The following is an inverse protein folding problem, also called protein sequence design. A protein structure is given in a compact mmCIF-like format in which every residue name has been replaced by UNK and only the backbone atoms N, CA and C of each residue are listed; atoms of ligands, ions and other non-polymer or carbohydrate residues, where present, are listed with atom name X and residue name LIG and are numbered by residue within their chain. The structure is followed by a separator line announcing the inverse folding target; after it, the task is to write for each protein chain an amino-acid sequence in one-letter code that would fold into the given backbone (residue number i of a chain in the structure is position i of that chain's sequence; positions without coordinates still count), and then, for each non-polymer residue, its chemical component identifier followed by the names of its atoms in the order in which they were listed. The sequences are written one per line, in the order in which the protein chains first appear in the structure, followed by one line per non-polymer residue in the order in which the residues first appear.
data_IF_587754149960
#
_entry.id   IF_587754149960
#
_cell.length_a   1.000
_cell.length_b   1.000
_cell.length_c   1.000
_cell.angle_alpha   90.00
_cell.angle_beta   90.00
_cell.angle_gamma   90.00
#
_symmetry.space_group_name_H-M   'P 1'
#
loop_
_entity.id
_entity.type
_entity.pdbx_description
1 polymer ?
#
# COMPACT_ATOMS: atom_id res chain seq x y z
N UNK A 1 5.26 -17.43 -14.16
CA UNK A 1 5.01 -16.56 -12.94
C UNK A 1 3.75 -15.36 -13.08
N UNK A 2 4.61 -14.42 -14.07
CA UNK A 2 3.67 -13.00 -14.15
C UNK A 2 2.24 -13.46 -14.26
N UNK A 3 1.81 -14.19 -14.86
CA UNK A 3 0.22 -14.28 -15.29
C UNK A 3 -0.16 -14.47 -13.55
N UNK A 4 -0.16 -15.11 -12.86
CA UNK A 4 -0.82 -15.23 -11.91
C UNK A 4 -1.12 -14.37 -10.91
N UNK A 5 -0.21 -12.98 -11.03
CA UNK A 5 -0.04 -12.08 -10.45
C UNK A 5 -0.85 -11.25 -11.04
N UNK A 6 -0.98 -11.13 -12.53
CA UNK A 6 -1.82 -10.20 -13.47
C UNK A 6 -3.42 -10.79 -13.02
N UNK A 7 -3.48 -11.89 -12.81
CA UNK A 7 -5.09 -12.42 -12.37
C UNK A 7 -5.36 -12.00 -10.91
N UNK A 8 -4.66 -11.86 -10.17
CA UNK A 8 -5.09 -11.52 -8.60
C UNK A 8 -4.65 -9.93 -8.68
N UNK A 9 -4.27 -8.96 -9.45
CA UNK A 9 -4.21 -7.60 -9.54
C UNK A 9 -5.74 -7.58 -10.19
N UNK A 10 -5.70 -8.20 -11.73
CA UNK A 10 -7.62 -7.62 -12.14
C UNK A 10 -8.36 -7.88 -10.79
N UNK A 11 -8.54 -8.69 -9.67
CA UNK A 11 -9.15 -8.90 -8.71
C UNK A 11 -9.23 -8.79 -7.46
N UNK A 12 -8.38 -7.63 -6.98
CA UNK A 12 -7.86 -6.79 -6.00
C UNK A 12 -9.58 -5.65 -5.79
N UNK A 13 -9.76 -5.65 -4.64
CA UNK A 13 -10.84 -4.88 -4.15
C UNK A 13 -12.24 -5.44 -4.36
N UNK A 14 -12.23 -6.57 -5.29
CA UNK A 14 -13.75 -7.45 -5.44
C UNK A 14 -13.74 -7.90 -4.36
N UNK A 15 -15.31 -7.30 -3.78
CA UNK A 15 -15.98 -7.56 -2.83
C UNK A 15 -16.14 -9.28 -2.74
N UNK A 16 -16.88 -10.12 -3.94
CA UNK A 16 -16.47 -11.30 -4.12
C UNK A 16 -15.91 -12.24 -4.14
N UNK A 17 -14.74 -11.42 -3.39
CA UNK A 17 -13.11 -12.60 -3.13
C UNK A 17 -13.25 -12.14 -1.64
N UNK A 18 -13.79 -11.71 -1.00
CA UNK A 18 -14.41 -11.65 0.52
C UNK A 18 -13.79 -10.03 0.60
N UNK A 19 -14.54 -9.88 2.04
CA UNK A 19 -14.06 -8.16 2.47
C UNK A 19 -14.23 -8.37 4.59
N UNK A 20 -13.80 -7.71 5.07
CA UNK A 20 -13.54 -7.16 6.26
C UNK A 20 -15.06 -6.47 6.73
N UNK A 21 -15.91 -6.39 7.45
CA UNK A 21 -16.61 -6.03 7.78
C UNK A 21 -16.46 -5.55 9.71
N UNK A 22 -15.98 -3.83 9.23
CA UNK A 22 -15.87 -3.10 10.47
C UNK A 22 -17.41 -2.92 11.16
N UNK A 23 -17.69 -2.77 12.58
CA UNK A 23 -18.91 -2.67 12.83
C UNK A 23 -18.20 -1.54 14.01
N UNK A 24 -18.04 -0.23 14.67
CA UNK A 24 -18.27 0.34 16.07
C UNK A 24 -19.05 0.12 16.65
N UNK A 25 -18.77 -0.81 17.52
CA UNK A 25 -19.79 -1.07 18.84
C UNK A 25 -20.50 0.58 19.43
N UNK A 26 -19.82 1.43 19.55
CA UNK A 26 -20.45 2.63 20.07
C UNK A 26 -21.34 3.19 19.13
N UNK A 27 -21.06 3.18 17.47
CA UNK A 27 -22.34 3.93 16.95
C UNK A 27 -23.18 3.16 16.24
N UNK A 28 -22.41 1.77 16.07
CA UNK A 28 -23.02 0.93 14.83
C UNK A 28 -22.49 1.37 13.96
N UNK A 29 -21.88 2.22 13.65
CA UNK A 29 -21.19 2.57 11.77
C UNK A 29 -20.93 1.06 11.51
N UNK A 30 -21.18 0.70 10.26
CA UNK A 30 -20.97 -0.17 9.13
C UNK A 30 -19.85 0.00 8.48
N UNK A 31 -18.36 -0.23 8.21
CA UNK A 31 -17.47 0.02 7.18
C UNK A 31 -17.59 -1.51 6.22
N UNK A 32 -17.05 -1.39 4.92
CA UNK A 32 -17.03 -2.71 4.05
C UNK A 32 -15.89 -2.94 3.79
N UNK A 33 -15.14 -3.06 4.11
CA UNK A 33 -13.46 -3.17 3.42
C UNK A 33 -13.11 -4.72 3.01
N UNK A 34 -13.12 -4.21 1.32
CA UNK A 34 -12.64 -5.48 0.38
C UNK A 34 -11.19 -5.88 0.76
N UNK A 35 -10.90 -7.05 0.32
CA UNK A 35 -9.07 -7.54 0.37
C UNK A 35 -8.66 -7.18 -0.79
N UNK A 36 -7.50 -6.38 -0.79
CA UNK A 36 -6.40 -5.65 -1.50
C UNK A 36 -5.39 -7.26 -1.63
N UNK A 37 -5.08 -7.10 -2.87
CA UNK A 37 -4.05 -8.37 -3.46
C UNK A 37 -2.87 -8.30 -2.66
N UNK A 38 -2.31 -7.00 -2.42
CA UNK A 38 -0.94 -6.64 -2.12
C UNK A 38 -0.24 -6.84 -2.70
N UNK A 39 -0.30 -6.91 -4.21
CA UNK A 39 0.93 -7.32 -5.27
C UNK A 39 1.61 -5.73 -5.47
N UNK A 40 2.73 -6.16 -6.08
CA UNK A 40 3.94 -5.07 -5.79
C UNK A 40 3.33 -4.20 -7.48
N UNK A 41 2.62 -5.31 -8.48
CA UNK A 41 2.54 -4.80 -10.03
C UNK A 41 1.29 -3.86 -9.78
N UNK A 42 0.41 -3.88 -8.74
CA UNK A 42 -1.23 -3.30 -8.73
C UNK A 42 -0.63 -2.12 -8.30
N UNK A 43 -1.11 -1.21 -9.28
CA UNK A 43 -0.29 0.43 -8.60
C UNK A 43 -1.29 0.83 -7.11
N UNK A 44 -2.45 0.05 -7.15
CA UNK A 44 -3.31 0.71 -5.93
C UNK A 44 -2.87 0.35 -4.64
N UNK A 45 -2.27 -0.78 -4.85
CA UNK A 45 -1.55 -1.46 -3.30
C UNK A 45 -0.29 -1.13 -3.06
N UNK A 46 0.36 -1.10 -4.24
CA UNK A 46 2.16 -1.19 -4.10
C UNK A 46 2.28 0.69 -3.60
N UNK A 47 1.20 1.50 -4.47
CA UNK A 47 1.54 3.33 -4.01
C UNK A 47 1.12 3.26 -2.33
N UNK A 48 -0.10 2.50 -2.12
CA UNK A 48 -0.14 2.38 -0.67
C UNK A 48 0.69 2.08 0.50
N UNK A 49 1.36 0.71 0.07
CA UNK A 49 2.97 0.19 0.74
C UNK A 49 3.14 0.98 0.95
N UNK A 50 3.63 1.76 -0.26
CA UNK A 50 5.12 2.90 -0.40
C UNK A 50 4.42 4.04 0.67
N UNK A 51 3.78 4.65 0.63
CA UNK A 51 3.03 5.56 1.42
C UNK A 51 3.06 5.54 2.78
N UNK A 52 2.80 4.24 3.10
CA UNK A 52 2.85 4.02 5.05
C UNK A 52 4.62 3.50 5.32
N UNK A 53 4.85 3.12 4.35
CA UNK A 53 6.21 2.47 4.63
C UNK A 53 6.98 4.05 4.42
N UNK A 54 6.66 5.07 3.98
CA UNK A 54 7.26 6.12 3.95
C UNK A 54 7.09 6.57 5.54
N UNK A 55 5.44 6.80 5.49
CA UNK A 55 5.23 7.29 6.54
C UNK A 55 5.91 6.47 8.36
N UNK A 56 5.96 5.50 8.18
CA UNK A 56 6.62 4.37 9.47
C UNK A 56 8.27 5.12 9.30
N UNK A 57 8.82 5.15 8.39
CA UNK A 57 10.06 5.59 8.19
C UNK A 57 10.54 6.95 8.86
N UNK A 58 9.44 8.45 8.11
CA UNK A 58 9.52 9.34 8.63
C UNK A 58 9.08 9.29 10.61
N UNK A 59 8.29 8.37 10.85
CA UNK A 59 8.50 8.14 12.29
C UNK A 59 10.05 7.62 13.29
N UNK A 60 10.33 6.80 12.59
CA UNK A 60 11.18 6.00 13.22
C UNK A 60 12.72 6.79 13.11
N UNK A 61 12.40 7.72 11.71
CA UNK A 61 14.10 8.17 11.59
C UNK A 61 14.46 9.42 12.77
N UNK A 62 15.52 9.74 13.13
CA UNK A 62 16.03 10.81 13.90
C UNK A 62 15.64 11.84 13.52
N UNK A 63 14.74 12.69 13.93
CA UNK A 63 14.38 14.21 14.16
C UNK A 63 15.18 15.55 13.67
N UNK A 64 16.01 15.20 12.92
CA UNK A 64 17.57 16.33 12.64
C UNK A 64 17.28 16.93 11.38
N UNK A 65 17.93 18.34 10.94
CA UNK A 65 18.05 18.48 9.73
C UNK A 65 18.80 17.57 8.64
N UNK A 66 17.73 16.81 7.68
CA UNK A 66 18.08 15.81 7.08
C UNK A 66 18.88 16.20 5.72
N UNK A 67 19.98 16.42 4.70
CA UNK A 67 20.66 16.95 3.98
C UNK A 67 20.13 15.72 2.75
N UNK A 68 19.54 16.05 1.63
CA UNK A 68 19.16 15.16 0.86
C UNK A 68 20.48 15.39 -0.73
N UNK A 69 21.30 14.56 -0.94
CA UNK A 69 22.18 14.71 -1.85
C UNK A 69 22.32 13.47 -2.77
N UNK A 70 21.51 14.14 -4.24
CA UNK A 70 21.21 13.39 -5.34
C UNK A 70 22.74 13.15 -6.13
N UNK A 71 23.31 12.09 -6.24
CA UNK A 71 24.86 11.84 -6.94
C UNK A 71 24.01 11.26 -8.31
N UNK A 72 24.30 12.37 -9.73
CA UNK A 72 24.04 12.14 -10.98
C UNK A 72 25.60 11.28 -11.12
N UNK A 73 25.73 10.03 -12.34
CA UNK A 73 26.79 9.49 -12.82
C UNK A 73 26.60 10.10 -14.28
N UNK A 74 27.93 10.39 -14.18
CA UNK A 74 28.78 10.77 -15.72
C UNK A 74 27.97 9.87 -16.76
N UNK A 75 28.13 10.41 -18.43
CA UNK A 75 27.33 9.80 -19.20
C UNK A 75 28.73 9.66 -19.87
N UNK A 76 29.99 8.75 -19.87
CA UNK A 76 30.65 8.23 -20.57
C UNK A 76 30.77 6.78 -21.41
#
# INVERSE_FOLDING_TARGET
MVIKEVEKFHRCGDLKNGFKLLVCEACHDVKIVPFHCKGRFCTTCSSGETEEWSRMIAEEVVQVDHRHVIFTIDEG
#
